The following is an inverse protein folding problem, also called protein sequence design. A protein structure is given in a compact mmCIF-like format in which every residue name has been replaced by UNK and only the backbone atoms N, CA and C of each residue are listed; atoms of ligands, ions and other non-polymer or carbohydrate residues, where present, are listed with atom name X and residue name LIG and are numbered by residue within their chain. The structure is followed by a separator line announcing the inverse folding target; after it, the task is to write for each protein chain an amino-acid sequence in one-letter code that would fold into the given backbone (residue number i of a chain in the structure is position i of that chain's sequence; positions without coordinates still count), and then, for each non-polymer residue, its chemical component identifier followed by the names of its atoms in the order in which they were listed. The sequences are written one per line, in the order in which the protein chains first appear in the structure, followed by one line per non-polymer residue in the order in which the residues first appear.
data_IF_061439285329
#
_entry.id   IF_061439285329
#
_cell.length_a   1.000
_cell.length_b   1.000
_cell.length_c   1.000
_cell.angle_alpha   90.00
_cell.angle_beta   90.00
_cell.angle_gamma   90.00
#
_symmetry.space_group_name_H-M   'P 1'
#
loop_
_entity.id
_entity.type
_entity.pdbx_description
1 polymer ?
#
# COMPACT_ATOMS: atom_id res chain seq x y z
N UNK A 1 2.72 -4.80 -4.10
CA UNK A 1 2.52 -3.74 -3.18
C UNK A 1 3.67 -4.28 -1.78
N UNK A 2 3.92 -5.37 -1.18
CA UNK A 2 4.95 -5.14 0.02
C UNK A 2 6.35 -5.19 -0.32
N UNK A 3 6.06 -5.62 -1.72
CA UNK A 3 7.63 -6.01 -2.30
C UNK A 3 8.12 -4.28 -2.94
N UNK A 4 7.84 -3.60 -3.31
CA UNK A 4 7.68 -2.15 -3.60
C UNK A 4 7.74 -1.38 -2.34
N UNK A 5 7.10 -1.49 -0.94
CA UNK A 5 7.53 -1.22 0.19
C UNK A 5 8.45 -1.81 0.81
N UNK A 6 8.84 -2.55 0.69
CA UNK A 6 10.56 -2.61 0.97
C UNK A 6 11.35 -2.01 0.91
N UNK A 7 11.84 -2.05 -0.41
CA UNK A 7 12.56 -1.41 -0.97
C UNK A 7 12.30 0.39 -1.13
N UNK A 8 11.57 0.61 -0.71
CA UNK A 8 10.71 2.33 -1.07
C UNK A 8 10.93 3.01 0.71
N UNK A 9 10.96 4.29 0.19
CA UNK A 9 10.70 5.65 1.41
C UNK A 9 9.38 5.81 1.21
N UNK A 10 8.57 5.68 2.09
CA UNK A 10 7.38 6.49 2.65
C UNK A 10 7.97 7.57 3.85
N UNK A 11 7.52 8.84 3.45
CA UNK A 11 7.11 10.21 3.92
C UNK A 11 5.85 10.49 4.11
N UNK A 12 5.81 11.46 4.99
CA UNK A 12 4.58 12.16 5.62
C UNK A 12 3.30 11.55 4.67
N UNK A 13 3.43 10.40 5.17
CA UNK A 13 2.14 9.85 5.62
C UNK A 13 1.64 8.86 6.52
N UNK A 14 2.14 10.03 7.75
CA UNK A 14 1.44 9.32 9.01
C UNK A 14 0.25 9.30 9.28
N UNK A 15 -0.82 8.25 9.54
CA UNK A 15 -1.96 8.12 10.08
C UNK A 15 -2.30 6.89 10.86
N UNK A 16 -2.10 7.03 12.11
CA UNK A 16 -2.18 5.93 13.30
C UNK A 16 -3.64 5.27 13.14
N UNK A 17 -4.70 6.52 12.65
CA UNK A 17 -6.19 6.07 12.59
C UNK A 17 -6.43 4.99 10.92
N UNK A 18 -5.61 4.57 10.34
CA UNK A 18 -6.19 4.01 8.75
C UNK A 18 -6.97 4.50 8.38
N UNK A 19 -7.14 6.13 7.97
CA UNK A 19 -8.18 6.99 7.30
C UNK A 19 -7.32 6.67 5.74
N UNK A 20 -6.21 6.34 5.33
CA UNK A 20 -5.83 6.71 3.97
C UNK A 20 -6.24 5.47 3.39
N UNK A 21 -7.08 6.10 2.10
CA UNK A 21 -7.40 5.14 1.09
C UNK A 21 -5.97 5.05 0.03
N UNK A 22 -4.80 5.86 0.02
CA UNK A 22 -4.17 5.75 -0.60
C UNK A 22 -2.93 5.55 -0.28
N UNK A 23 -1.93 5.16 -0.80
CA UNK A 23 -0.51 4.81 -0.31
C UNK A 23 0.16 5.61 -1.65
N UNK A 24 1.11 6.09 -1.23
CA UNK A 24 2.51 6.95 -2.17
C UNK A 24 3.52 6.20 -1.49
N UNK A 25 4.35 5.72 -2.16
CA UNK A 25 6.08 5.14 -1.86
C UNK A 25 6.75 5.49 -3.23
N UNK A 26 8.45 6.15 -2.37
CA UNK A 26 9.26 6.75 -3.35
C UNK A 26 10.13 5.45 -3.35
N UNK A 27 10.18 4.77 -4.84
CA UNK A 27 11.11 3.94 -4.92
C UNK A 27 12.53 4.15 -5.66
N UNK A 28 13.58 3.36 -5.26
CA UNK A 28 14.84 4.37 -5.75
C UNK A 28 14.77 4.20 -7.28
N UNK A 29 14.25 2.94 -7.82
CA UNK A 29 14.43 2.67 -9.63
C UNK A 29 13.48 3.82 -9.98
N UNK A 30 11.98 3.22 -9.64
CA UNK A 30 10.83 3.58 -10.15
C UNK A 30 10.03 4.64 -10.41
N UNK A 31 10.69 5.51 -9.32
CA UNK A 31 10.53 6.78 -8.69
C UNK A 31 8.85 6.90 -7.92
N UNK A 32 8.20 7.96 -8.11
CA UNK A 32 6.83 7.68 -6.79
C UNK A 32 5.78 6.58 -7.89
N UNK A 33 5.70 5.40 -6.60
CA UNK A 33 4.14 4.96 -6.64
C UNK A 33 3.13 5.15 -6.09
N UNK A 34 1.88 4.87 -6.90
CA UNK A 34 0.62 5.43 -5.54
C UNK A 34 -0.12 4.15 -6.03
N UNK A 35 -0.41 3.58 -4.84
CA UNK A 35 -1.45 2.44 -4.63
C UNK A 35 -2.70 3.12 -4.39
N UNK A 36 -4.15 2.66 -4.81
CA UNK A 36 -5.50 2.48 -4.40
C UNK A 36 -6.46 1.63 -4.80
N UNK A 37 -7.73 2.43 -4.51
CA UNK A 37 -8.90 1.31 -4.49
C UNK A 37 -9.92 2.41 -5.68
N UNK A 38 -10.12 1.91 -6.74
CA UNK A 38 -11.12 2.54 -7.58
C UNK A 38 -11.87 1.63 -8.32
N UNK A 39 -13.10 1.76 -7.99
CA UNK A 39 -14.16 1.07 -8.28
C UNK A 39 -14.20 -0.52 -8.39
N UNK A 40 -13.70 -0.69 -6.72
CA UNK A 40 -13.99 -1.78 -6.73
C UNK A 40 -12.46 -3.17 -7.02
N UNK A 41 -11.62 -2.12 -7.56
CA UNK A 41 -10.77 -2.65 -8.51
C UNK A 41 -9.17 -1.81 -7.80
N UNK A 42 -8.10 -3.09 -7.34
CA UNK A 42 -6.69 -2.32 -6.50
C UNK A 42 -6.18 -1.67 -7.85
N UNK A 43 -5.60 -0.56 -7.65
CA UNK A 43 -5.01 -0.33 -8.94
C UNK A 43 -3.06 0.07 -8.43
N UNK A 44 -2.76 0.21 -9.33
CA UNK A 44 -1.02 1.00 -9.14
C UNK A 44 -0.57 1.75 -10.43
N UNK A 45 -0.17 3.17 -9.45
CA UNK A 45 0.04 4.00 -10.45
C UNK A 45 1.35 4.46 -10.83
N UNK A 46 2.34 3.97 -11.83
CA UNK A 46 4.23 3.67 -11.77
C UNK A 46 4.30 4.66 -12.64
N UNK A 47 4.88 5.91 -12.37
CA UNK A 47 5.69 6.79 -13.87
C UNK A 47 4.54 7.41 -14.74
N UNK A 48 3.54 7.49 -14.04
CA UNK A 48 1.88 8.31 -15.03
C UNK A 48 1.28 7.60 -15.21
N UNK A 49 1.95 6.31 -15.67
CA UNK A 49 0.89 5.06 -16.00
C UNK A 49 0.44 4.19 -14.93
N UNK A 50 -1.35 4.46 -15.12
CA UNK A 50 -1.88 3.25 -14.27
C UNK A 50 -2.26 2.26 -14.60
N UNK A 51 -2.18 1.24 -13.68
CA UNK A 51 -2.76 -0.50 -13.89
C UNK A 51 -3.52 -1.22 -12.83
N UNK A 52 -3.99 -1.92 -13.14
CA UNK A 52 -5.49 -2.84 -12.49
C UNK A 52 -4.15 -4.07 -11.84
N UNK A 53 -4.04 -4.18 -10.59
CA UNK A 53 -3.55 -5.40 -10.01
C UNK A 53 -4.10 -6.17 -9.26
N UNK A 54 -5.60 -6.14 -9.02
CA UNK A 54 -6.67 -7.23 -8.78
C UNK A 54 -7.14 -7.88 -9.61
N UNK A 55 -7.36 -9.34 -9.92
CA UNK A 55 -8.56 -9.90 -10.59
C UNK A 55 -9.90 -9.05 -10.77
N UNK A 56 -10.02 -9.39 -12.11
CA UNK A 56 -11.44 -8.83 -12.33
C UNK A 56 -12.51 -9.96 -11.87
N UNK A 57 -12.44 -10.90 -11.35
CA UNK A 57 -13.25 -11.77 -10.34
C UNK A 57 -13.34 -11.38 -8.84
N UNK A 58 -12.60 -10.48 -8.48
CA UNK A 58 -12.67 -10.02 -7.24
C UNK A 58 -13.03 -8.42 -7.01
N UNK A 59 -14.16 -8.29 -5.78
CA UNK A 59 -14.48 -6.86 -5.85
C UNK A 59 -13.83 -6.58 -4.64
N UNK A 60 -13.12 -5.26 -4.06
CA UNK A 60 -12.61 -4.96 -3.22
C UNK A 60 -13.67 -3.76 -2.73
N UNK A 61 -14.49 -4.10 -1.30
CA UNK A 61 -14.96 -3.02 -0.93
C UNK A 61 -14.45 -2.04 -0.06
N UNK A 62 -13.23 -2.50 0.89
CA UNK A 62 -12.46 -1.46 1.39
C UNK A 62 -11.58 -1.85 1.02
N UNK A 63 -10.24 -0.87 1.15
CA UNK A 63 -8.73 -0.81 1.09
C UNK A 63 -8.45 0.55 2.15
N UNK A 64 -7.63 0.38 3.23
CA UNK A 64 -7.35 1.43 4.16
C UNK A 64 -5.33 0.97 4.35
N UNK A 65 -4.96 1.85 4.22
CA UNK A 65 -3.67 1.89 4.64
C UNK A 65 -3.14 2.97 6.33
N UNK A 66 -2.86 1.76 7.35
CA UNK A 66 -2.69 2.56 8.49
C UNK A 66 -0.69 2.79 8.30
N UNK A 67 -0.32 4.23 8.56
CA UNK A 67 1.09 4.28 8.26
C UNK A 67 1.15 4.97 9.68
N UNK A 68 2.89 4.35 9.86
CA UNK A 68 3.17 4.96 11.49
C UNK A 68 4.70 5.04 11.31
N UNK A 69 5.39 5.46 11.72
CA UNK A 69 6.84 6.45 11.64
C UNK A 69 7.19 6.36 10.46
N UNK A 70 6.55 7.25 9.74
CA UNK A 70 6.68 7.94 8.36
C UNK A 70 7.22 9.09 8.30
N UNK A 71 7.50 10.05 9.62
CA UNK A 71 7.78 11.33 9.77
C UNK A 71 9.09 11.38 9.44
N UNK A 72 9.46 12.54 8.43
CA UNK A 72 11.20 12.71 7.84
C UNK A 72 11.74 12.52 9.08
N UNK A 73 11.82 12.88 10.04
CA UNK A 73 12.83 12.95 11.32
C UNK A 73 12.85 12.50 12.68
N UNK A 74 11.45 11.46 12.42
CA UNK A 74 11.21 10.95 13.70
C UNK A 74 12.35 9.69 13.90
N UNK A 75 13.34 8.70 13.07
CA UNK A 75 14.05 7.99 13.44
C UNK A 75 13.59 6.57 13.78
N UNK A 76 11.83 6.38 13.35
CA UNK A 76 11.35 5.38 13.56
C UNK A 76 11.52 4.44 12.70
N UNK A 77 10.99 3.25 12.23
CA UNK A 77 10.91 2.63 11.10
C UNK A 77 9.27 2.36 10.69
N UNK A 78 9.37 2.86 9.28
CA UNK A 78 8.46 2.51 8.77
C UNK A 78 7.54 0.85 9.10
N UNK A 79 6.26 1.20 9.28
CA UNK A 79 5.22 0.24 9.32
C UNK A 79 4.13 0.40 8.51
N UNK A 80 3.67 0.12 7.23
CA UNK A 80 2.57 0.25 6.74
C UNK A 80 1.71 -0.88 6.99
N UNK A 81 0.37 -0.81 7.63
CA UNK A 81 -0.81 -2.19 7.46
C UNK A 81 -2.27 -1.40 6.59
N UNK A 82 -2.06 -2.61 5.95
CA UNK A 82 -3.14 -2.65 4.98
C UNK A 82 -4.49 -3.48 5.24
N UNK A 83 -5.27 -2.99 5.31
CA UNK A 83 -6.46 -3.65 6.00
C UNK A 83 -7.52 -3.64 4.54
N UNK A 84 -7.94 -4.61 4.64
CA UNK A 84 -8.75 -5.20 3.27
C UNK A 84 -10.03 -5.74 3.37
N UNK A 85 -11.31 -5.35 2.67
CA UNK A 85 -12.04 -6.52 2.27
C UNK A 85 -12.93 -6.45 1.45
N UNK A 86 -13.00 -7.84 0.40
CA UNK A 86 -12.68 -8.06 -1.00
C UNK A 86 -13.89 -9.43 -0.97
N UNK A 87 -14.79 -9.41 -1.82
CA UNK A 87 -15.87 -10.36 -2.23
C UNK A 87 -15.93 -10.80 -3.79
N UNK A 88 -16.20 -12.23 -3.90
CA UNK A 88 -16.32 -12.36 -5.05
C UNK A 88 -17.88 -11.43 -6.11
N UNK A 89 -16.96 -11.42 -7.35
CA UNK A 89 -17.86 -10.63 -8.36
C UNK A 89 -19.15 -10.95 -8.50
N UNK A 90 -19.43 -12.27 -8.75
CA UNK A 90 -20.10 -13.33 -9.49
C UNK A 90 -19.76 -14.50 -8.75
N UNK A 91 -21.53 -15.74 -8.78
CA UNK A 91 -21.86 -16.66 -8.08
C UNK A 91 -22.99 -16.64 -7.28
N UNK A 92 -23.43 -17.45 -7.44
CA UNK A 92 -24.71 -17.55 -6.41
C UNK A 92 -24.61 -17.23 -4.78
N UNK A 93 -23.50 -17.12 -4.25
CA UNK A 93 -23.18 -16.79 -2.80
C UNK A 93 -21.74 -15.90 -2.85
N UNK A 94 -22.40 -14.67 -2.41
CA UNK A 94 -21.27 -13.92 -2.12
C UNK A 94 -20.32 -13.63 -0.58
N UNK A 95 -19.38 -14.53 -0.87
CA UNK A 95 -18.12 -14.78 -0.20
C UNK A 95 -17.42 -13.48 0.31
N UNK A 96 -17.61 -12.72 1.63
CA UNK A 96 -16.58 -12.16 1.47
C UNK A 96 -15.69 -12.39 2.40
N UNK A 97 -14.53 -11.72 2.26
CA UNK A 97 -12.80 -11.96 3.01
C UNK A 97 -12.56 -10.66 3.43
N UNK A 98 -12.10 -10.87 4.56
CA UNK A 98 -11.16 -9.79 5.47
C UNK A 98 -10.06 -9.83 5.61
N UNK A 99 -8.60 -8.94 5.10
CA UNK A 99 -7.67 -9.44 5.10
C UNK A 99 -6.49 -8.25 5.89
N UNK A 100 -6.19 -8.41 6.43
CA UNK A 100 -4.92 -7.22 7.06
C UNK A 100 -3.65 -7.74 6.87
N UNK A 101 -2.96 -7.04 6.43
CA UNK A 101 -0.92 -7.00 6.57
C UNK A 101 -0.55 -6.20 6.88
N UNK A 102 0.79 -6.14 7.70
CA UNK A 102 1.54 -5.30 7.76
C UNK A 102 2.88 -5.52 7.36
N UNK A 103 3.49 -4.62 6.72
CA UNK A 103 4.65 -4.60 5.88
C UNK A 103 5.74 -3.15 6.64
N UNK A 104 6.83 -4.18 7.18
CA UNK A 104 7.60 -3.24 7.91
C UNK A 104 8.92 -2.60 6.66
N UNK A 105 9.36 -2.17 6.36
CA UNK A 105 10.25 -1.24 5.94
C UNK A 105 11.67 -0.43 6.57
N UNK A 106 12.67 -1.05 6.25
CA UNK A 106 13.93 -0.19 6.75
C UNK A 106 14.89 0.17 5.63
N UNK A 107 14.84 1.09 5.53
CA UNK A 107 16.18 2.13 4.42
C UNK A 107 17.54 1.35 4.64
N UNK A 108 18.03 0.68 4.32
CA UNK A 108 19.81 0.56 4.17
C UNK A 108 20.93 1.31 3.63
N UNK A 109 20.22 2.68 2.55
CA UNK A 109 20.61 3.47 1.46
C UNK A 109 21.77 4.14 2.02
N UNK A 110 21.11 4.32 3.48
CA UNK A 110 22.48 5.34 4.46
C UNK A 110 23.40 4.14 5.05
N UNK A 111 23.19 3.11 5.36
CA UNK A 111 24.44 2.26 5.51
C UNK A 111 25.81 1.76 4.89
N UNK A 112 25.18 2.34 3.25
CA UNK A 112 26.41 2.23 2.47
C UNK A 112 26.88 3.59 2.54
N UNK A 113 26.56 4.33 2.47
CA UNK A 113 27.43 5.62 2.36
C UNK A 113 28.93 5.81 3.70
N UNK A 114 28.85 4.90 4.28
CA UNK A 114 30.10 4.44 5.70
C UNK A 114 31.32 4.52 5.21
#
# INVERSE_FOLDING_TARGET
MARDIRVSKIENQEDPTCGLTTLTITHPVKGAIVYGLSVGVVQKTEGGTTVDISSSAINFTRMNFCVRGSGAIDQKQTVVTIISSAQNRTGKETIKFEIQTSVSSRSVETEFLQ
#
